data_IF_654920076326
#
_entry.id   IF_654920076326
#
_cell.length_a   1.000
_cell.length_b   1.000
_cell.length_c   1.000
_cell.angle_alpha   90.00
_cell.angle_beta   90.00
_cell.angle_gamma   90.00
#
_symmetry.space_group_name_H-M   'P 1'
#
loop_
_entity.id
_entity.type
_entity.pdbx_description
1 polymer ?
#
# COMPACT_ATOMS: atom_id res chain seq x y z
N UNK A 1 37.81 4.00 -18.28
CA UNK A 1 35.80 5.05 -18.27
C UNK A 1 34.79 3.77 -18.36
N UNK A 2 33.93 3.01 -17.54
CA UNK A 2 32.91 2.28 -17.63
C UNK A 2 31.64 2.86 -19.03
N UNK A 3 31.97 2.10 -20.11
CA UNK A 3 30.93 2.58 -20.91
C UNK A 3 29.68 2.73 -20.40
N UNK A 4 28.90 4.05 -20.79
CA UNK A 4 27.67 3.96 -19.67
C UNK A 4 26.69 3.51 -20.73
N UNK A 5 26.27 2.21 -20.01
CA UNK A 5 24.98 1.58 -20.74
C UNK A 5 24.09 2.36 -20.54
N UNK A 6 23.19 2.61 -21.65
CA UNK A 6 21.53 2.81 -21.78
C UNK A 6 20.61 2.09 -21.76
N UNK A 7 19.49 2.15 -21.41
CA UNK A 7 18.14 0.80 -21.82
C UNK A 7 17.21 1.98 -21.86
N UNK A 8 16.38 1.76 -23.03
CA UNK A 8 14.95 1.98 -22.95
C UNK A 8 14.29 1.45 -24.02
N UNK A 9 12.61 1.44 -23.43
CA UNK A 9 11.55 0.59 -24.42
C UNK A 9 10.95 2.00 -24.94
N UNK A 10 10.48 1.25 -26.78
CA UNK A 10 9.56 2.00 -27.23
C UNK A 10 8.26 1.97 -26.78
N UNK A 11 7.91 0.90 -26.02
CA UNK A 11 6.56 0.90 -25.78
C UNK A 11 5.76 -0.07 -26.45
N UNK A 12 6.81 -0.81 -27.44
CA UNK A 12 6.46 -1.87 -28.07
C UNK A 12 6.13 -3.12 -28.47
N UNK A 13 7.11 -3.34 -27.36
CA UNK A 13 7.44 -4.45 -26.62
C UNK A 13 9.18 -4.53 -27.12
N UNK A 14 10.07 -3.50 -27.28
CA UNK A 14 11.11 -3.81 -27.66
C UNK A 14 12.10 -3.14 -26.75
N UNK A 15 13.25 -3.33 -25.98
CA UNK A 15 14.23 -2.84 -24.85
C UNK A 15 15.04 -2.61 -26.27
N UNK A 16 15.87 -1.81 -26.20
CA UNK A 16 17.01 -0.90 -26.64
C UNK A 16 18.35 -1.13 -25.98
N UNK A 17 19.14 -2.09 -25.80
CA UNK A 17 20.01 -1.82 -25.16
C UNK A 17 21.73 -1.07 -25.89
N UNK A 18 21.86 0.08 -25.03
CA UNK A 18 22.86 0.43 -26.89
C UNK A 18 22.86 0.17 -28.18
N UNK A 19 23.47 -0.49 -28.78
CA UNK A 19 23.03 -0.88 -30.53
C UNK A 19 22.12 -2.33 -30.50
N UNK A 20 22.17 -2.50 -29.52
CA UNK A 20 21.57 -4.15 -29.29
C UNK A 20 19.62 -3.95 -29.28
N UNK A 21 18.95 -4.76 -29.61
CA UNK A 21 17.74 -4.78 -29.60
C UNK A 21 16.82 -6.15 -29.23
N UNK A 22 16.26 -5.98 -28.00
CA UNK A 22 16.12 -7.94 -27.39
C UNK A 22 14.13 -7.13 -27.24
N UNK A 23 13.53 -8.15 -27.64
CA UNK A 23 12.26 -8.16 -27.96
C UNK A 23 11.20 -9.28 -26.61
N UNK A 24 9.92 -8.85 -26.02
CA UNK A 24 9.49 -9.56 -25.12
C UNK A 24 8.01 -9.86 -26.43
N UNK A 25 7.45 -11.03 -26.65
CA UNK A 25 7.03 -11.50 -27.44
C UNK A 25 5.95 -12.54 -26.73
N UNK A 26 4.85 -12.83 -27.09
CA UNK A 26 3.63 -13.54 -26.66
C UNK A 26 3.27 -14.34 -27.90
N UNK A 27 3.19 -15.71 -28.37
CA UNK A 27 3.21 -15.86 -29.73
C UNK A 27 3.43 -15.61 -30.87
N UNK A 28 5.06 -15.08 -30.86
CA UNK A 28 5.33 -14.30 -32.41
C UNK A 28 4.81 -13.04 -32.19
N UNK A 29 4.01 -12.72 -31.47
CA UNK A 29 3.22 -10.98 -31.62
C UNK A 29 4.34 -10.31 -29.79
N UNK A 30 4.61 -8.98 -30.71
CA UNK A 30 5.55 -8.14 -29.46
C UNK A 30 3.88 -7.88 -28.38
N UNK A 31 4.68 -7.87 -26.87
CA UNK A 31 4.07 -7.54 -25.71
C UNK A 31 4.22 -6.41 -25.40
N UNK A 32 3.70 -4.65 -25.29
CA UNK A 32 3.77 -3.75 -24.86
C UNK A 32 4.38 -4.04 -23.40
N UNK A 33 5.25 -2.91 -23.20
CA UNK A 33 5.55 -3.65 -21.90
C UNK A 33 6.12 -1.94 -20.72
N UNK A 34 6.25 -2.03 -19.56
CA UNK A 34 6.63 -0.79 -19.44
C UNK A 34 7.46 -1.22 -17.98
N UNK A 35 8.52 -0.07 -18.18
CA UNK A 35 9.85 -0.47 -17.47
C UNK A 35 9.28 0.06 -15.83
N UNK A 36 9.80 -0.69 -14.88
CA UNK A 36 9.39 -0.39 -13.06
C UNK A 36 11.10 -0.38 -13.16
N UNK A 37 11.54 -0.94 -12.71
CA UNK A 37 13.21 -0.73 -12.40
C UNK A 37 14.37 -1.64 -12.96
N UNK A 38 15.69 -0.97 -12.71
CA UNK A 38 16.56 -1.50 -12.79
C UNK A 38 17.40 -2.12 -11.69
N UNK A 39 17.51 -3.61 -11.66
CA UNK A 39 18.48 -4.07 -10.16
C UNK A 39 19.63 -4.04 -10.73
N UNK A 40 20.46 -3.15 -10.66
CA UNK A 40 21.71 -3.07 -10.89
C UNK A 40 22.72 -4.25 -10.60
N UNK A 41 22.15 -4.86 -9.33
CA UNK A 41 23.29 -5.99 -8.47
C UNK A 41 23.12 -7.27 -8.87
N UNK A 42 21.79 -7.49 -9.41
CA UNK A 42 21.01 -8.92 -9.98
C UNK A 42 21.47 -8.70 -11.63
N UNK A 43 21.91 -7.58 -12.62
CA UNK A 43 21.88 -7.51 -13.81
C UNK A 43 20.27 -7.79 -14.17
N UNK A 44 19.31 -7.22 -13.44
CA UNK A 44 17.68 -7.85 -13.70
C UNK A 44 17.12 -6.49 -13.81
N UNK A 45 16.19 -6.60 -15.16
CA UNK A 45 14.86 -5.70 -15.43
C UNK A 45 13.70 -5.84 -15.12
N UNK A 46 12.72 -5.14 -14.20
CA UNK A 46 11.40 -5.33 -14.20
C UNK A 46 10.37 -4.60 -14.79
N UNK A 47 9.11 -5.56 -15.74
CA UNK A 47 8.68 -4.97 -16.36
C UNK A 47 7.07 -5.50 -16.10
N UNK A 48 5.80 -4.63 -16.55
CA UNK A 48 4.83 -4.65 -16.58
C UNK A 48 4.28 -4.96 -17.76
N UNK A 49 3.66 -6.03 -18.19
CA UNK A 49 2.60 -6.27 -19.49
C UNK A 49 1.03 -6.28 -19.15
N UNK A 50 0.57 -5.98 -19.78
CA UNK A 50 -1.39 -5.88 -19.81
C UNK A 50 -1.65 -6.57 -20.61
N UNK A 51 -2.06 -7.94 -20.01
CA UNK A 51 -3.15 -8.96 -20.94
C UNK A 51 -4.64 -8.26 -20.72
N UNK A 52 -5.24 -8.30 -22.05
CA UNK A 52 -6.31 -7.39 -22.58
C UNK A 52 -7.77 -8.86 -22.63
N UNK A 53 -7.97 -9.31 -21.32
CA UNK A 53 -9.01 -10.17 -21.54
C UNK A 53 -10.84 -9.70 -21.21
N UNK A 54 -11.43 -10.21 -20.61
CA UNK A 54 -12.95 -10.10 -20.01
C UNK A 54 -12.06 -9.07 -19.10
N UNK A 55 -11.24 -9.81 -17.82
CA UNK A 55 -10.67 -8.54 -17.08
C UNK A 55 -9.22 -7.90 -17.87
N UNK A 56 -8.77 -6.96 -17.24
CA UNK A 56 -7.32 -6.55 -17.86
C UNK A 56 -6.61 -7.04 -16.41
N UNK A 57 -5.72 -7.68 -16.90
CA UNK A 57 -4.45 -8.59 -15.97
C UNK A 57 -3.38 -7.70 -15.89
N UNK A 58 -2.56 -8.01 -15.43
CA UNK A 58 -0.90 -7.30 -15.48
C UNK A 58 -0.55 -8.49 -14.59
N UNK A 59 0.62 -8.52 -15.76
CA UNK A 59 2.27 -9.63 -15.31
C UNK A 59 3.04 -8.73 -15.20
N UNK A 60 3.82 -8.90 -13.77
CA UNK A 60 5.15 -8.25 -13.76
C UNK A 60 5.58 -9.49 -13.92
N UNK A 61 7.12 -9.10 -14.67
CA UNK A 61 8.09 -10.30 -15.41
C UNK A 61 9.02 -9.48 -14.58
N UNK A 62 10.45 -10.03 -14.04
CA UNK A 62 11.84 -9.79 -13.89
C UNK A 62 12.36 -11.62 -15.14
N UNK A 63 13.76 -10.12 -15.34
CA UNK A 63 14.05 -10.49 -16.32
C UNK A 63 15.41 -10.47 -16.11
N UNK A 64 16.18 -11.46 -16.26
CA UNK A 64 17.71 -11.13 -16.37
C UNK A 64 18.55 -10.95 -17.77
N UNK A 65 19.02 -9.87 -17.52
CA UNK A 65 19.70 -9.48 -18.98
C UNK A 65 21.01 -10.04 -19.59
N UNK A 66 21.78 -10.67 -18.69
CA UNK A 66 22.87 -12.15 -19.34
C UNK A 66 22.15 -13.12 -19.68
N UNK A 67 21.09 -13.42 -19.74
CA UNK A 67 20.41 -15.16 -20.24
C UNK A 67 19.48 -14.35 -21.30
N UNK A 68 18.84 -13.40 -21.26
CA UNK A 68 18.65 -12.77 -22.57
C UNK A 68 18.90 -12.06 -23.80
N UNK A 69 20.28 -13.04 -24.15
CA UNK A 69 20.61 -13.04 -25.28
C UNK A 69 20.22 -12.80 -26.80
N UNK A 70 19.34 -13.29 -27.00
CA UNK A 70 18.40 -13.30 -28.40
C UNK A 70 16.92 -13.07 -27.98
N UNK A 71 16.24 -12.69 -26.76
CA UNK A 71 14.97 -12.35 -26.78
C UNK A 71 14.72 -12.27 -24.90
N UNK A 72 14.30 -11.51 -24.77
CA UNK A 72 13.73 -10.79 -23.45
C UNK A 72 12.79 -11.55 -22.47
N UNK A 73 12.34 -13.07 -23.58
CA UNK A 73 11.64 -14.19 -22.97
C UNK A 73 12.27 -15.32 -22.56
N UNK A 74 13.90 -15.32 -22.90
CA UNK A 74 14.74 -16.35 -22.55
C UNK A 74 15.21 -15.85 -21.13
N UNK A 75 15.34 -14.42 -20.91
CA UNK A 75 15.77 -13.65 -19.62
C UNK A 75 15.04 -14.25 -18.45
N UNK A 76 13.59 -14.56 -18.96
CA UNK A 76 12.48 -13.95 -18.06
C UNK A 76 12.85 -15.18 -16.13
N UNK A 77 13.17 -14.40 -15.03
CA UNK A 77 13.61 -15.25 -13.79
C UNK A 77 12.23 -15.46 -13.23
N UNK A 78 11.24 -15.31 -13.13
CA UNK A 78 9.77 -15.12 -12.41
C UNK A 78 8.53 -14.57 -13.17
N UNK A 79 7.61 -14.74 -13.24
CA UNK A 79 6.28 -13.95 -13.75
C UNK A 79 5.41 -14.49 -12.27
N UNK A 80 4.40 -12.93 -12.27
CA UNK A 80 3.45 -12.88 -11.40
C UNK A 80 2.02 -12.05 -12.16
N UNK A 81 1.39 -12.58 -11.37
CA UNK A 81 0.15 -12.08 -11.90
C UNK A 81 -0.71 -10.84 -10.82
N UNK A 82 -1.41 -10.04 -11.27
CA UNK A 82 -2.02 -9.13 -10.52
C UNK A 82 -3.66 -8.60 -11.53
N UNK A 83 -4.65 -8.30 -10.55
CA UNK A 83 -5.75 -7.41 -11.19
C UNK A 83 -5.63 -5.86 -11.14
N UNK A 84 -4.11 -5.39 -10.44
CA UNK A 84 -3.82 -3.98 -11.12
C UNK A 84 -2.96 -4.16 -11.23
N UNK A 85 -2.49 -2.38 -12.00
CA UNK A 85 -1.30 -1.86 -11.82
C UNK A 85 0.02 -2.26 -10.33
N UNK A 86 0.92 -2.69 -10.96
CA UNK A 86 2.22 -2.24 -9.86
C UNK A 86 1.96 -1.12 -9.57
N UNK A 87 2.33 -0.75 -7.76
CA UNK A 87 2.42 0.52 -7.27
C UNK A 87 3.59 0.54 -6.98
N UNK A 88 4.01 -0.52 -6.52
CA UNK A 88 5.84 -0.56 -5.78
C UNK A 88 6.45 -1.24 -6.49
N UNK A 89 7.65 -1.45 -6.52
CA UNK A 89 8.34 -2.26 -7.10
C UNK A 89 9.85 -2.49 -6.59
N UNK A 90 10.40 -3.43 -6.14
CA UNK A 90 11.62 -2.98 -4.83
C UNK A 90 12.36 -4.11 -4.43
N UNK A 91 13.90 -4.26 -4.64
CA UNK A 91 14.44 -5.40 -4.03
C UNK A 91 15.24 -4.86 -3.38
N UNK A 92 15.14 -5.36 -1.74
CA UNK A 92 15.90 -5.06 -0.97
C UNK A 92 16.44 -6.19 0.03
N UNK A 93 17.44 -5.87 0.26
CA UNK A 93 17.88 -7.19 1.74
C UNK A 93 18.23 -8.59 1.25
N UNK A 94 17.95 -8.97 -0.63
CA UNK A 94 17.82 -10.27 -1.07
C UNK A 94 16.58 -10.92 -1.45
N UNK A 95 15.49 -9.76 -1.00
CA UNK A 95 14.29 -9.75 -1.02
C UNK A 95 13.55 -9.02 -1.92
N UNK A 96 12.21 -9.50 -2.50
CA UNK A 96 11.29 -9.00 -3.65
C UNK A 96 10.30 -8.37 -2.38
N UNK A 97 10.00 -6.90 -2.53
CA UNK A 97 9.10 -6.92 -2.00
C UNK A 97 8.03 -5.93 -3.24
N UNK A 98 6.71 -6.15 -3.56
CA UNK A 98 6.04 -5.45 -4.55
C UNK A 98 4.77 -5.17 -4.45
N UNK A 99 3.87 -4.20 -4.76
CA UNK A 99 2.67 -3.93 -4.42
C UNK A 99 1.86 -3.25 -5.38
N UNK A 100 1.01 -4.03 -5.46
CA UNK A 100 -0.45 -3.25 -5.91
C UNK A 100 -1.76 -3.21 -5.16
N UNK A 101 -3.20 -3.37 -5.92
CA UNK A 101 -4.10 -3.27 -5.16
C UNK A 101 -5.22 -4.43 -4.80
N UNK A 102 -4.25 -5.41 -5.80
CA UNK A 102 -4.32 -7.06 -5.41
C UNK A 102 -3.21 -7.88 -5.28
N UNK A 103 -3.11 -9.02 -4.50
CA UNK A 103 -2.22 -9.66 -4.25
C UNK A 103 -1.80 -10.62 -5.80
N UNK A 104 -0.30 -10.89 -5.72
CA UNK A 104 0.50 -11.21 -6.99
C UNK A 104 0.22 -12.36 -6.15
N UNK A 105 0.09 -13.27 -7.52
CA UNK A 105 -0.12 -14.27 -7.74
C UNK A 105 1.03 -15.51 -8.93
N UNK A 106 1.57 -16.40 -8.48
CA UNK A 106 2.77 -16.74 -9.15
C UNK A 106 1.80 -17.63 -10.85
N UNK A 107 2.57 -17.40 -11.98
CA UNK A 107 2.25 -18.13 -13.19
C UNK A 107 3.20 -18.98 -13.63
N UNK A 108 2.79 -20.06 -13.62
CA UNK A 108 3.43 -21.39 -13.67
C UNK A 108 4.28 -21.77 -14.95
N UNK A 109 3.36 -21.39 -16.11
CA UNK A 109 3.64 -21.64 -17.24
C UNK A 109 4.84 -20.43 -17.97
N UNK A 110 6.43 -20.41 -17.83
CA UNK A 110 7.10 -19.68 -18.38
C UNK A 110 7.19 -20.35 -20.00
N UNK A 111 6.30 -20.93 -20.69
CA UNK A 111 6.59 -21.19 -22.03
C UNK A 111 5.41 -21.93 -23.09
N UNK A 112 5.00 -20.96 -23.64
CA UNK A 112 3.83 -21.83 -24.27
C UNK A 112 2.38 -21.43 -23.88
N UNK A 113 1.38 -20.59 -24.75
CA UNK A 113 0.08 -20.84 -24.78
C UNK A 113 -0.98 -19.95 -23.86
N UNK A 114 -0.60 -18.69 -24.01
CA UNK A 114 -2.65 -17.69 -23.87
C UNK A 114 -2.87 -18.43 -24.54
N UNK A 115 -4.25 -18.60 -23.67
CA UNK A 115 -6.09 -18.61 -23.84
C UNK A 115 -6.32 -20.07 -24.79
N UNK A 116 -6.82 -20.57 -23.97
CA UNK A 116 -8.44 -21.10 -23.78
C UNK A 116 -9.19 -21.37 -22.08
N UNK A 117 -10.10 -20.81 -22.17
CA UNK A 117 -10.91 -20.77 -21.14
C UNK A 117 -11.84 -22.20 -21.54
N UNK A 118 -12.12 -22.94 -20.41
CA UNK A 118 -13.40 -23.66 -19.88
C UNK A 118 -13.09 -24.87 -19.15
N UNK A 119 -13.23 -24.35 -18.05
CA UNK A 119 -14.36 -25.38 -17.20
C UNK A 119 -15.37 -24.73 -16.26
N UNK A 120 -16.67 -25.26 -16.28
CA UNK A 120 -17.16 -24.54 -15.76
C UNK A 120 -17.46 -24.02 -14.00
N UNK A 121 -18.18 -23.25 -13.59
CA UNK A 121 -18.85 -23.09 -12.35
C UNK A 121 -19.44 -24.56 -11.54
N UNK A 122 -18.73 -24.95 -10.70
CA UNK A 122 -18.96 -25.20 -9.87
C UNK A 122 -19.75 -24.83 -8.63
N UNK A 123 -20.73 -25.41 -8.92
CA UNK A 123 -21.57 -24.25 -7.56
C UNK A 123 -20.26 -25.08 -6.03
N UNK A 124 -20.39 -24.11 -5.15
CA UNK A 124 -20.17 -23.97 -3.64
C UNK A 124 -21.03 -25.15 -3.26
N UNK A 125 -20.66 -26.27 -3.12
CA UNK A 125 -21.07 -27.21 -1.95
C UNK A 125 -20.26 -26.99 -0.86
N UNK A 126 -20.91 -26.57 -0.08
CA UNK A 126 -20.48 -26.15 1.22
C UNK A 126 -19.42 -27.94 1.77
N UNK A 127 -18.12 -28.36 1.25
CA UNK A 127 -17.81 -29.77 2.13
C UNK A 127 -17.44 -28.57 3.11
N UNK A 128 -18.04 -29.04 4.15
CA UNK A 128 -17.73 -29.34 5.29
C UNK A 128 -16.59 -30.19 5.68
N UNK A 129 -15.16 -29.10 5.50
CA UNK A 129 -14.00 -29.59 6.27
C UNK A 129 -14.51 -29.89 7.95
N UNK A 130 -13.80 -30.68 8.75
CA UNK A 130 -14.07 -30.94 9.83
C UNK A 130 -13.38 -29.37 10.86
N UNK A 131 -14.19 -29.61 11.78
CA UNK A 131 -13.15 -28.68 12.53
C UNK A 131 -12.34 -28.82 13.87
N UNK A 132 -10.98 -28.52 13.19
CA UNK A 132 -9.90 -28.75 14.16
C UNK A 132 -8.83 -27.84 14.31
N UNK A 133 -8.99 -26.66 13.88
CA UNK A 133 -8.22 -25.49 14.49
C UNK A 133 -8.69 -24.41 14.83
N UNK A 134 -8.28 -23.53 15.88
CA UNK A 134 -9.26 -22.40 16.37
C UNK A 134 -8.86 -21.27 15.37
N UNK A 135 -9.53 -20.25 15.14
CA UNK A 135 -9.33 -19.28 14.42
C UNK A 135 -9.00 -18.14 15.28
N UNK A 136 -8.17 -17.22 14.95
CA UNK A 136 -7.97 -16.31 15.16
C UNK A 136 -8.39 -14.70 14.30
N UNK A 137 -9.40 -13.58 14.89
CA UNK A 137 -9.02 -12.67 14.64
C UNK A 137 -8.74 -11.60 15.78
N UNK A 138 -8.01 -10.68 14.89
CA UNK A 138 -7.62 -9.32 15.38
C UNK A 138 -8.06 -7.97 14.86
N UNK A 139 -7.85 -7.17 15.68
CA UNK A 139 -7.95 -5.57 15.59
C UNK A 139 -7.47 -4.54 15.95
N UNK A 140 -7.21 -3.44 16.10
CA UNK A 140 -6.43 -2.66 16.69
C UNK A 140 -7.15 -1.21 16.82
N UNK A 141 -6.69 -0.20 17.89
CA UNK A 141 -7.07 0.96 17.93
C UNK A 141 -5.81 1.72 18.33
N UNK A 142 -5.63 2.70 19.02
CA UNK A 142 -4.42 3.82 18.99
C UNK A 142 -3.66 3.34 19.93
N UNK A 143 -4.51 2.85 20.99
CA UNK A 143 -3.97 2.97 21.95
C UNK A 143 -4.11 1.34 22.48
N UNK A 144 -4.85 0.11 21.85
CA UNK A 144 -4.37 -1.47 22.10
C UNK A 144 -4.53 -1.57 20.81
N UNK A 145 -4.15 -3.44 20.88
CA UNK A 145 -4.01 -4.39 20.11
C UNK A 145 -5.34 -5.21 20.26
N UNK A 146 -6.44 -5.35 19.69
CA UNK A 146 -7.75 -6.75 20.49
C UNK A 146 -7.43 -7.95 19.72
N UNK A 147 -7.28 -9.33 20.07
CA UNK A 147 -7.12 -10.29 19.36
C UNK A 147 -8.85 -11.45 20.38
N UNK A 148 -9.29 -11.92 19.04
CA UNK A 148 -10.23 -12.77 19.28
C UNK A 148 -10.34 -14.13 19.36
N UNK A 149 -9.95 -15.19 20.00
CA UNK A 149 -10.16 -16.20 19.75
C UNK A 149 -10.94 -17.65 20.22
N UNK A 150 -11.90 -17.78 18.82
CA UNK A 150 -13.30 -18.68 18.42
C UNK A 150 -12.37 -20.32 19.39
N UNK A 151 -12.48 -20.60 20.82
CA UNK A 151 -12.78 -21.83 20.99
C UNK A 151 -13.60 -22.55 20.40
N UNK A 152 -13.03 -24.59 20.55
CA UNK A 152 -13.70 -25.08 20.14
C UNK A 152 -14.48 -25.89 21.25
N UNK A 153 -13.93 -25.73 22.38
CA UNK A 153 -14.15 -26.57 23.51
C UNK A 153 -13.91 -25.19 25.06
N UNK A 154 -15.09 -25.50 25.72
CA UNK A 154 -14.65 -24.73 27.20
C UNK A 154 -14.57 -25.30 28.45
N UNK A 155 -13.04 -25.06 28.34
CA UNK A 155 -12.59 -25.89 29.96
C UNK A 155 -12.43 -24.69 31.06
N UNK A 156 -11.98 -25.13 31.79
CA UNK A 156 -10.99 -24.33 32.85
C UNK A 156 -10.66 -22.70 32.75
N UNK A 157 -10.69 -21.56 32.89
CA UNK A 157 -10.36 -20.72 33.00
C UNK A 157 -8.85 -20.63 32.72
N UNK A 158 -8.07 -21.16 33.56
CA UNK A 158 -6.71 -21.31 34.02
C UNK A 158 -6.28 -22.24 32.86
N UNK A 159 -6.84 -22.96 31.99
CA UNK A 159 -6.47 -23.42 30.75
C UNK A 159 -6.36 -22.54 29.75
N UNK A 160 -6.80 -21.50 29.67
CA UNK A 160 -6.71 -20.61 28.43
C UNK A 160 -6.00 -19.43 29.03
N UNK A 161 -5.77 -19.18 29.97
CA UNK A 161 -4.78 -17.52 30.34
C UNK A 161 -3.36 -17.35 29.70
N UNK A 162 -3.71 -16.82 28.81
CA UNK A 162 -2.62 -16.13 28.08
C UNK A 162 -1.64 -15.53 29.18
N UNK A 163 -0.03 -15.63 28.25
CA UNK A 163 1.09 -15.32 29.43
C UNK A 163 1.45 -14.29 28.62
N UNK A 164 1.48 -13.02 29.04
CA UNK A 164 1.72 -12.09 27.85
C UNK A 164 2.88 -10.73 28.43
N UNK A 165 4.05 -10.79 27.43
CA UNK A 165 5.15 -10.51 27.81
C UNK A 165 5.26 -9.17 26.75
N UNK A 166 6.47 -8.57 27.01
CA UNK A 166 6.74 -7.54 26.12
C UNK A 166 6.95 -7.38 25.04
N UNK A 167 7.16 -8.75 24.28
CA UNK A 167 6.83 -8.40 22.70
C UNK A 167 6.66 -10.18 22.62
N UNK A 168 6.22 -10.94 23.22
CA UNK A 168 5.62 -11.96 23.06
C UNK A 168 4.57 -12.93 23.52
N UNK A 169 3.97 -13.60 23.40
CA UNK A 169 2.78 -13.69 23.73
C UNK A 169 2.84 -15.31 23.61
N UNK A 170 2.06 -16.01 24.83
CA UNK A 170 1.66 -17.57 24.14
C UNK A 170 0.08 -17.71 25.18
N UNK A 171 -0.62 -18.12 23.64
CA UNK A 171 -2.18 -18.24 23.81
C UNK A 171 -2.04 -19.83 23.82
N UNK A 172 -2.92 -20.53 25.07
CA UNK A 172 -2.61 -22.04 25.16
C UNK A 172 -4.13 -22.39 24.08
N UNK A 173 -4.66 -22.05 23.66
CA UNK A 173 -5.87 -22.26 23.03
C UNK A 173 -5.33 -22.36 21.05
N UNK A 174 -4.21 -21.58 21.07
CA UNK A 174 -4.21 -21.45 19.85
C UNK A 174 -2.27 -22.32 19.26
N UNK A 175 -1.55 -22.10 20.24
CA UNK A 175 -0.73 -23.02 20.33
C UNK A 175 0.30 -23.28 21.47
N UNK A 176 1.07 -24.45 21.83
CA UNK A 176 1.58 -24.55 23.43
C UNK A 176 2.81 -23.75 23.37
N UNK A 177 3.19 -23.13 21.90
CA UNK A 177 4.52 -22.42 21.73
C UNK A 177 4.26 -20.41 22.14
N UNK A 178 5.57 -19.86 21.93
CA UNK A 178 5.18 -18.80 22.08
C UNK A 178 5.36 -18.17 21.05
N UNK A 179 4.78 -17.05 20.97
CA UNK A 179 3.94 -16.28 19.49
C UNK A 179 5.06 -15.19 19.82
N UNK A 180 6.06 -14.81 18.69
CA UNK A 180 6.36 -13.32 18.56
C UNK A 180 5.52 -12.45 17.96
N UNK A 181 5.45 -11.04 18.61
CA UNK A 181 4.35 -9.90 18.62
C UNK A 181 5.21 -9.07 17.46
N UNK A 182 4.26 -8.10 16.83
CA UNK A 182 4.64 -7.15 15.54
C UNK A 182 5.83 -5.92 16.59
N UNK A 183 5.22 -5.49 17.73
CA UNK A 183 5.74 -4.65 18.87
C UNK A 183 5.97 -4.77 20.05
N UNK A 184 6.33 -3.89 20.63
CA UNK A 184 6.30 -3.98 22.14
C UNK A 184 4.91 -3.59 22.42
N UNK A 185 4.66 -4.39 23.79
CA UNK A 185 3.43 -4.25 24.25
C UNK A 185 3.59 -3.45 26.18
N UNK A 186 3.44 -2.62 26.61
CA UNK A 186 2.65 -2.54 28.30
C UNK A 186 1.76 -3.45 28.63
N UNK A 187 2.49 -4.26 29.58
CA UNK A 187 2.42 -5.74 29.93
C UNK A 187 1.04 -5.29 30.98
N UNK A 188 1.15 -3.59 31.82
CA UNK A 188 0.17 -3.61 33.04
C UNK A 188 -1.31 -2.84 32.31
N UNK A 189 -1.35 -2.35 31.13
CA UNK A 189 -2.44 -2.26 30.40
C UNK A 189 -3.03 -3.26 29.50
N UNK A 190 -2.44 -4.41 29.62
CA UNK A 190 -2.90 -5.63 28.89
C UNK A 190 -3.47 -6.27 29.59
N UNK A 191 -5.09 -6.47 28.89
CA UNK A 191 -6.14 -7.51 29.83
C UNK A 191 -6.33 -8.68 28.72
N UNK A 192 -7.22 -9.42 29.49
CA UNK A 192 -7.81 -10.53 28.79
C UNK A 192 -9.20 -10.95 29.78
N UNK A 193 -10.18 -11.26 28.97
CA UNK A 193 -11.43 -11.56 29.16
C UNK A 193 -11.43 -13.17 28.64
N UNK A 194 -12.59 -14.14 28.74
CA UNK A 194 -13.07 -15.44 28.50
C UNK A 194 -14.29 -15.27 28.55
N UNK A 195 -15.02 -15.06 27.50
CA UNK A 195 -16.44 -14.97 27.25
C UNK A 195 -16.87 -16.23 27.01
N UNK A 196 -17.76 -17.13 28.04
CA UNK A 196 -18.24 -18.31 28.13
C UNK A 196 -19.29 -18.33 27.24
N UNK A 197 -20.10 -17.10 27.19
CA UNK A 197 -21.13 -17.71 26.01
C UNK A 197 -21.09 -17.37 24.96
N UNK A 198 -19.97 -16.98 23.98
CA UNK A 198 -19.72 -16.74 22.66
C UNK A 198 -18.47 -17.86 22.24
N UNK A 199 -18.06 -18.51 23.69
CA UNK A 199 -16.56 -19.75 23.39
C UNK A 199 -15.87 -19.01 22.86
N UNK A 200 -15.81 -17.56 23.16
CA UNK A 200 -14.43 -16.65 23.20
C UNK A 200 -13.12 -16.22 23.75
N UNK A 201 -11.93 -16.12 23.70
CA UNK A 201 -10.97 -15.58 24.36
C UNK A 201 -10.75 -14.37 24.11
N UNK A 202 -10.72 -13.01 24.61
CA UNK A 202 -10.89 -11.55 23.90
C UNK A 202 -9.43 -11.38 24.71
N UNK A 203 -8.40 -10.76 24.13
CA UNK A 203 -7.40 -10.67 24.57
C UNK A 203 -7.05 -9.07 24.10
N UNK A 204 -6.46 -8.18 24.99
CA UNK A 204 -6.87 -6.41 24.68
C UNK A 204 -5.18 -6.33 25.18
N UNK A 205 -4.33 -5.69 24.08
CA UNK A 205 -2.92 -5.64 24.66
C UNK A 205 -2.36 -4.27 24.45
N UNK A 206 -2.22 -3.42 25.38
CA UNK A 206 -2.08 -1.81 25.56
C UNK A 206 -0.52 -1.79 24.40
N UNK A 207 -0.80 -0.93 23.60
CA UNK A 207 0.49 -0.35 22.66
C UNK A 207 1.40 -0.21 23.77
N UNK A 208 2.68 0.06 23.58
CA UNK A 208 3.86 0.75 24.27
C UNK A 208 4.02 1.46 23.45
N UNK A 209 4.17 1.74 22.35
CA UNK A 209 3.71 3.19 21.11
C UNK A 209 2.79 3.05 20.20
N UNK A 210 2.25 4.43 21.22
CA UNK A 210 0.67 4.57 20.85
C UNK A 210 0.60 5.12 19.50
N UNK A 211 1.81 5.62 18.17
CA UNK A 211 1.87 6.04 17.25
C UNK A 211 2.16 4.88 16.55
N UNK A 212 2.62 4.23 16.52
CA UNK A 212 2.80 2.84 15.74
C UNK A 212 1.62 1.78 15.56
N UNK A 213 1.22 1.91 14.11
CA UNK A 213 0.52 1.34 13.03
C UNK A 213 1.04 -0.34 13.22
N UNK A 214 0.41 -1.69 13.01
CA UNK A 214 0.29 -2.83 13.28
C UNK A 214 -0.12 -3.09 11.59
N UNK A 215 0.62 -3.83 10.78
CA UNK A 215 0.23 -4.44 9.40
C UNK A 215 -0.07 -5.69 9.75
N UNK A 216 0.41 -6.38 10.82
CA UNK A 216 0.58 -7.85 10.85
C UNK A 216 0.50 -7.86 12.49
N UNK A 217 0.03 -9.17 12.94
CA UNK A 217 -0.48 -9.80 14.42
C UNK A 217 0.67 -9.55 15.02
N UNK A 218 1.50 -10.54 13.96
CA UNK A 218 3.02 -10.79 14.51
C UNK A 218 4.13 -10.74 14.04
N UNK A 219 5.63 -10.81 14.55
CA UNK A 219 6.92 -10.65 13.84
C UNK A 219 6.88 -11.37 12.33
N UNK A 220 7.42 -10.59 11.46
CA UNK A 220 7.70 -10.98 10.44
C UNK A 220 7.99 -12.16 9.97
N UNK A 221 8.90 -12.63 10.57
CA UNK A 221 9.83 -14.28 10.41
C UNK A 221 8.98 -14.87 10.77
N UNK A 222 7.26 -14.55 11.61
CA UNK A 222 6.72 -15.82 12.32
C UNK A 222 5.50 -16.30 11.39
N UNK A 223 5.85 -17.38 10.68
CA UNK A 223 4.43 -18.12 9.90
C UNK A 223 3.74 -18.73 10.89
N UNK A 224 2.31 -18.47 11.11
CA UNK A 224 1.63 -19.19 12.37
C UNK A 224 1.12 -20.23 11.42
N UNK A 225 0.98 -21.37 12.79
CA UNK A 225 0.81 -22.60 12.11
C UNK A 225 -0.85 -22.69 12.56
N UNK A 226 -1.48 -21.46 12.48
CA UNK A 226 -3.30 -21.44 12.07
C UNK A 226 -3.68 -20.30 11.62
N UNK A 227 -4.77 -20.59 11.47
CA UNK A 227 -5.56 -19.62 10.41
C UNK A 227 -5.50 -18.03 11.05
N UNK A 228 -5.23 -17.07 11.09
CA UNK A 228 -5.43 -15.51 11.05
C UNK A 228 -6.18 -14.86 10.10
N UNK A 229 -7.86 -14.63 10.59
CA UNK A 229 -7.90 -13.58 9.52
C UNK A 229 -7.11 -12.03 9.42
N UNK A 230 -7.26 -11.46 8.42
CA UNK A 230 -6.85 -10.06 8.32
C UNK A 230 -7.37 -9.40 9.45
N UNK A 231 -6.69 -8.01 9.59
CA UNK A 231 -7.35 -7.10 10.59
C UNK A 231 -9.04 -6.96 10.57
N UNK A 232 -9.92 -6.56 10.98
CA UNK A 232 -10.77 -6.27 11.24
C UNK A 232 -11.40 -4.87 11.84
N UNK A 233 -12.58 -4.48 11.52
CA UNK A 233 -12.55 -2.89 12.24
C UNK A 233 -12.35 -3.24 13.57
N UNK A 234 -12.37 -2.25 14.70
CA UNK A 234 -12.54 -2.31 15.81
C UNK A 234 -14.40 -2.04 16.49
N UNK A 235 -14.45 -2.54 17.54
CA UNK A 235 -15.90 -1.93 17.95
C UNK A 235 -16.16 -0.75 17.99
N UNK A 236 -14.91 0.13 18.36
CA UNK A 236 -15.12 1.59 18.76
C UNK A 236 -15.14 1.86 17.36
N UNK A 237 -14.72 1.34 16.00
CA UNK A 237 -14.80 2.30 14.84
C UNK A 237 -15.91 2.07 14.46
N UNK A 238 -16.82 0.93 14.62
CA UNK A 238 -18.42 0.47 13.89
C UNK A 238 -18.84 1.31 15.25
N UNK A 239 -18.91 1.78 16.24
CA UNK A 239 -19.59 2.41 17.11
C UNK A 239 -19.95 4.26 16.66
N UNK A 240 -18.66 4.34 16.23
CA UNK A 240 -17.94 5.60 16.07
C UNK A 240 -19.02 5.32 14.36
N UNK A 241 -19.13 5.07 13.76
CA UNK A 241 -19.42 5.15 12.24
C UNK A 241 -21.01 4.31 12.45
N UNK A 242 -21.56 3.71 13.65
CA UNK A 242 -23.05 4.01 13.55
C UNK A 242 -23.96 5.31 14.07
N UNK A 243 -22.85 5.85 15.07
CA UNK A 243 -23.31 7.19 15.60
C UNK A 243 -23.63 8.56 14.72
N UNK A 244 -22.18 8.30 13.71
CA UNK A 244 -22.41 9.16 12.11
C UNK A 244 -23.53 8.87 11.60
N UNK A 245 -23.76 7.42 11.45
CA UNK A 245 -25.12 7.43 10.70
C UNK A 245 -26.56 7.66 11.15
N UNK A 246 -26.26 7.56 12.50
CA UNK A 246 -27.89 7.92 13.72
C UNK A 246 -28.19 9.76 13.28
N UNK A 247 -26.62 10.37 13.29
CA UNK A 247 -26.88 12.08 12.82
C UNK A 247 -27.35 12.18 11.74
N UNK A 248 -27.36 11.14 10.95
CA UNK A 248 -27.84 11.40 9.03
C UNK A 248 -29.53 10.95 9.24
N UNK A 249 -29.59 10.37 10.32
CA UNK A 249 -30.96 10.11 9.90
C UNK A 249 -32.16 10.79 11.46
N UNK A 250 -31.32 11.39 11.82
CA UNK A 250 -32.29 12.56 12.86
C UNK A 250 -32.65 13.54 12.27
N UNK A 251 -31.60 14.61 11.96
CA UNK A 251 -31.93 15.33 10.70
C UNK A 251 -33.15 15.50 9.27
N UNK A 252 -34.30 14.77 9.78
CA UNK A 252 -35.22 14.80 8.58
C UNK A 252 -36.10 15.58 8.58
N UNK A 253 -36.28 16.77 8.89
CA UNK A 253 -37.03 17.65 9.49
C UNK A 253 -37.29 19.03 7.84
N UNK A 254 -37.80 18.33 6.96
CA UNK A 254 -37.64 19.45 5.68
C UNK A 254 -37.62 20.97 6.00
N UNK A 255 -37.04 22.03 5.78
CA UNK A 255 -37.33 22.83 5.25
C UNK A 255 -35.75 24.09 5.10
N UNK A 256 -34.97 23.79 4.89
CA UNK A 256 -33.73 25.12 4.55
C UNK A 256 -33.25 24.73 3.56
N UNK A 257 -33.72 25.72 2.25
CA UNK A 257 -32.79 26.06 1.66
C UNK A 257 -31.65 26.65 1.28
N UNK A 258 -30.45 26.56 0.59
CA UNK A 258 -29.15 26.95 1.03
C UNK A 258 -29.29 28.82 0.60
N UNK A 259 -28.50 29.42 2.01
CA UNK A 259 -28.44 30.39 1.27
C UNK A 259 -27.42 30.77 0.20
N UNK A 260 -27.88 31.57 -0.59
CA UNK A 260 -26.47 31.99 -1.97
C UNK A 260 -26.19 33.28 -1.00
N UNK A 261 -24.73 33.73 -0.68
CA UNK A 261 -24.38 35.29 -0.46
C UNK A 261 -24.23 35.74 -1.47
N UNK A 262 -24.53 36.99 -1.89
CA UNK A 262 -23.91 37.72 -3.19
C UNK A 262 -22.95 38.23 -2.88
N UNK A 263 -21.75 38.37 -4.07
CA UNK A 263 -20.48 39.21 -3.34
C UNK A 263 -19.49 37.63 -4.30
N UNK A 264 -19.30 37.90 -5.82
CA UNK A 264 -18.57 37.54 -6.39
C UNK A 264 -16.67 37.97 -6.19
N UNK A 265 -16.08 36.56 -6.16
CA UNK A 265 -14.86 36.81 -6.19
C UNK A 265 -14.02 35.08 -6.22
N UNK A 266 -14.11 34.20 -7.46
CA UNK A 266 -13.25 33.23 -7.57
C UNK A 266 -13.53 31.97 -6.47
N UNK A 267 -14.66 31.19 -7.04
CA UNK A 267 -14.92 30.12 -6.20
C UNK A 267 -13.75 28.95 -6.19
N UNK A 268 -12.89 28.55 -6.42
CA UNK A 268 -11.41 27.64 -6.93
C UNK A 268 -10.59 27.14 -6.18
N UNK A 269 -11.11 27.92 -5.12
CA UNK A 269 -9.98 27.73 -3.74
C UNK A 269 -11.33 27.44 -2.24
N UNK A 270 -10.87 25.78 -2.18
CA UNK A 270 -11.89 25.37 -0.88
C UNK A 270 -10.85 25.58 0.31
N UNK A 271 -11.88 26.61 1.26
CA UNK A 271 -11.45 27.47 2.36
C UNK A 271 -11.29 26.13 3.59
N UNK A 272 -9.70 25.92 3.90
CA UNK A 272 -9.06 24.82 4.57
C UNK A 272 -9.50 25.55 6.22
N UNK A 273 -10.92 26.43 6.25
CA UNK A 273 -11.02 26.72 7.50
C UNK A 273 -11.79 26.53 8.13
N UNK A 274 -11.76 25.30 9.62
CA UNK A 274 -12.66 25.27 10.30
C UNK A 274 -13.40 25.00 10.36
N UNK A 275 -13.82 23.12 10.28
CA UNK A 275 -15.17 22.36 11.07
C UNK A 275 -15.51 21.48 10.13
N UNK A 276 -14.87 21.13 9.34
CA UNK A 276 -15.63 19.98 8.19
C UNK A 276 -14.41 19.11 7.88
N UNK A 277 -13.76 18.31 9.12
CA UNK A 277 -13.19 17.05 8.83
C UNK A 277 -14.38 16.08 8.87
N UNK A 278 -14.36 15.68 7.37
CA UNK A 278 -15.29 14.35 7.35
C UNK A 278 -14.90 12.83 7.66
N UNK A 279 -14.70 12.96 8.73
CA UNK A 279 -14.29 11.15 8.91
C UNK A 279 -14.05 10.14 8.28
N UNK A 280 -15.78 9.74 7.55
CA UNK A 280 -15.87 8.66 6.55
C UNK A 280 -15.17 9.16 4.88
N UNK A 281 -15.22 10.58 4.44
CA UNK A 281 -14.43 10.44 3.45
C UNK A 281 -12.89 10.46 3.70
N UNK A 282 -12.69 10.93 4.89
CA UNK A 282 -10.91 11.58 5.07
C UNK A 282 -10.36 9.70 5.68
N UNK A 283 -11.19 9.09 6.16
CA UNK A 283 -10.61 7.27 6.25
C UNK A 283 -10.46 6.57 4.83
N UNK A 284 -11.51 7.05 3.80
CA UNK A 284 -11.39 6.17 2.82
C UNK A 284 -10.40 7.10 1.60
N UNK A 285 -9.40 7.38 1.83
CA UNK A 285 -8.36 8.14 1.29
C UNK A 285 -7.45 7.13 0.65
N UNK A 286 -6.62 7.18 -0.59
CA UNK A 286 -5.70 6.54 -0.94
C UNK A 286 -6.62 5.42 -1.86
N UNK A 287 -5.12 4.61 -2.34
CA UNK A 287 -5.49 3.18 -2.82
C UNK A 287 -5.33 1.71 -2.07
N UNK A 288 -5.92 0.76 -2.36
CA UNK A 288 -5.70 -0.72 -1.96
C UNK A 288 -4.41 -0.74 -1.92
N UNK A 289 -3.63 -1.70 -0.93
CA UNK A 289 -2.44 -1.76 -0.83
C UNK A 289 -2.08 -3.23 -0.73
N UNK A 290 -1.63 -4.34 -1.47
CA UNK A 290 -1.42 -5.23 -0.83
C UNK A 290 0.23 -5.44 -1.28
N UNK A 291 0.67 -5.78 -0.25
CA UNK A 291 2.38 -6.13 -0.20
C UNK A 291 2.64 -7.61 -0.20
N UNK A 292 3.47 -7.75 -1.20
CA UNK A 292 4.07 -9.47 -1.74
C UNK A 292 5.44 -8.89 -1.36
N UNK A 293 5.82 -10.16 -0.43
CA UNK A 293 7.39 -10.02 0.03
C UNK A 293 7.58 -11.32 -0.19
N UNK A 294 8.45 -11.67 -1.54
CA UNK A 294 9.02 -13.04 -1.38
C UNK A 294 10.87 -13.03 -1.45
N UNK A 295 11.54 -14.17 -0.98
CA UNK A 295 13.16 -14.63 -1.42
C UNK A 295 13.05 -15.48 -2.83
N UNK A 296 12.00 -16.44 -2.72
CA UNK A 296 11.77 -17.17 -3.45
C UNK A 296 10.42 -17.17 -3.86
N UNK A 297 9.79 -17.27 -5.73
CA UNK A 297 8.72 -16.59 -5.99
C UNK A 297 7.84 -17.81 -5.23
N UNK A 298 8.56 -19.38 -5.35
CA UNK A 298 7.42 -20.33 -5.02
C UNK A 298 6.62 -20.25 -3.47
N UNK A 299 7.19 -18.93 -2.76
CA UNK A 299 6.97 -18.79 -1.42
C UNK A 299 6.28 -17.10 -1.02
N UNK A 300 5.25 -16.97 -1.61
CA UNK A 300 4.79 -15.66 -1.17
C UNK A 300 3.96 -15.05 -0.25
N UNK A 301 4.64 -14.10 0.24
CA UNK A 301 4.24 -14.03 1.61
C UNK A 301 3.01 -12.58 1.22
N UNK A 302 2.11 -12.46 1.44
CA UNK A 302 1.16 -11.41 1.43
C UNK A 302 1.03 -10.47 2.71
N UNK A 303 0.88 -9.15 2.68
CA UNK A 303 0.55 -8.18 3.65
C UNK A 303 -0.65 -7.38 3.10
N UNK A 304 -1.87 -8.16 3.74
CA UNK A 304 -3.09 -6.88 3.33
C UNK A 304 -2.98 -5.37 4.46
N UNK A 305 -2.39 -4.51 3.49
CA UNK A 305 -2.69 -3.03 3.78
C UNK A 305 -3.64 -2.27 3.43
N UNK A 306 -4.30 -1.50 4.42
CA UNK A 306 -5.29 -0.82 4.15
C UNK A 306 -5.28 0.23 2.80
N UNK A 307 -4.71 1.57 2.66
CA UNK A 307 -4.69 2.30 1.74
C UNK A 307 -3.31 3.15 1.95
N UNK A 308 -2.67 2.89 0.67
CA UNK A 308 -1.67 3.90 0.08
C UNK A 308 -1.79 5.07 -0.13
N UNK A 309 -1.32 6.08 0.54
CA UNK A 309 -1.38 7.56 0.35
C UNK A 309 0.23 7.82 -0.34
N UNK A 310 1.51 7.18 -0.22
CA UNK A 310 2.25 7.66 -1.13
C UNK A 310 3.68 6.39 -1.13
N UNK A 311 3.92 6.41 -2.33
CA UNK A 311 5.36 5.54 -2.74
C UNK A 311 6.68 6.38 -2.65
N UNK A 312 7.83 6.38 -2.74
CA UNK A 312 9.12 6.81 -2.64
C UNK A 312 9.25 7.19 -3.97
N UNK A 313 10.12 8.79 -3.84
CA UNK A 313 9.94 9.31 -5.14
C UNK A 313 10.74 8.78 -6.35
N UNK A 314 10.55 8.49 -6.90
CA UNK A 314 11.32 7.55 -8.53
C UNK A 314 12.64 8.05 -8.46
N UNK A 315 13.66 7.24 -8.69
CA UNK A 315 14.93 7.72 -8.63
C UNK A 315 15.65 8.27 -7.84
N UNK A 316 14.95 8.24 -6.57
CA UNK A 316 15.94 8.53 -5.19
C UNK A 316 16.67 7.72 -4.84
N UNK A 317 17.69 7.97 -4.36
CA UNK A 317 18.65 7.10 -3.97
C UNK A 317 19.02 6.97 -2.49
N UNK A 318 18.04 7.02 -1.90
CA UNK A 318 18.08 6.71 -0.42
C UNK A 318 17.96 5.15 -0.40
N UNK A 319 18.63 4.03 1.18
CA UNK A 319 18.66 2.73 1.13
C UNK A 319 17.81 2.18 1.36
N UNK A 320 16.92 2.89 2.01
CA UNK A 320 15.57 2.66 2.85
C UNK A 320 14.36 2.76 1.63
N UNK A 321 14.11 1.33 1.18
CA UNK A 321 12.50 1.69 0.31
C UNK A 321 11.39 1.52 1.67
N UNK A 322 10.47 3.15 1.39
CA UNK A 322 9.37 3.15 2.34
C UNK A 322 8.30 3.50 1.48
N UNK A 323 6.92 2.87 1.98
CA UNK A 323 5.88 3.49 1.25
C UNK A 323 5.28 3.96 3.05
N UNK A 324 3.67 5.12 2.39
CA UNK A 324 3.20 5.71 3.21
C UNK A 324 1.68 4.98 3.14
N UNK A 325 1.10 4.45 4.65
CA UNK A 325 -0.06 4.06 4.03
C UNK A 325 -1.27 5.03 5.41
N UNK A 326 -2.65 5.11 5.07
CA UNK A 326 -3.54 6.07 5.86
C UNK A 326 -4.01 4.77 7.21
N UNK A 327 -3.33 5.31 7.98
CA UNK A 327 -4.14 5.25 9.44
C UNK A 327 -5.69 5.65 9.63
N UNK A 328 -6.57 4.77 9.57
CA UNK A 328 -7.90 5.20 9.99
C UNK A 328 -8.47 5.17 11.11
N UNK A 329 -7.34 5.53 12.09
CA UNK A 329 -7.44 5.11 13.38
C UNK A 329 -6.94 6.62 14.24
N UNK A 330 -6.17 7.07 13.62
CA UNK A 330 -5.41 8.29 13.75
C UNK A 330 -5.28 9.42 12.81
N UNK A 331 -5.99 9.23 11.86
CA UNK A 331 -5.57 10.44 10.27
C UNK A 331 -5.08 10.37 10.27
N UNK A 332 -3.47 9.81 10.04
CA UNK A 332 -2.09 9.76 9.99
C UNK A 332 -1.50 9.22 8.71
N UNK A 333 -0.62 9.96 8.40
CA UNK A 333 -0.18 8.77 7.08
C UNK A 333 1.14 7.98 7.38
N UNK A 334 1.15 7.25 7.83
CA UNK A 334 2.00 6.08 8.56
C UNK A 334 3.08 5.64 8.03
N UNK A 335 4.15 6.06 8.28
CA UNK A 335 5.71 5.55 7.11
C UNK A 335 6.38 4.51 7.68
N UNK A 336 6.53 3.45 6.95
CA UNK A 336 7.14 2.11 6.87
C UNK A 336 7.98 1.89 6.01
N UNK A 337 8.97 1.25 6.73
CA UNK A 337 10.32 0.69 5.70
C UNK A 337 9.87 -0.95 5.02
N UNK A 338 9.91 -0.99 3.92
CA UNK A 338 9.74 -1.70 2.71
C UNK A 338 10.28 -3.06 3.35
N UNK A 339 11.47 -3.46 4.25
CA UNK A 339 12.18 -4.43 4.33
C UNK A 339 11.64 -4.89 5.43
N UNK A 340 11.73 -4.33 7.01
CA UNK A 340 11.05 -5.13 8.05
C UNK A 340 9.62 -5.04 8.42
N UNK A 341 9.02 -4.08 7.40
CA UNK A 341 7.57 -3.50 7.19
C UNK A 341 7.07 -3.03 8.60
N UNK A 342 8.39 -2.07 9.29
CA UNK A 342 7.81 -1.49 9.91
C UNK A 342 7.61 -0.13 10.25
N UNK A 343 7.02 0.25 11.34
CA UNK A 343 6.44 1.75 11.41
C UNK A 343 7.56 2.40 11.80
N UNK A 344 8.12 3.91 11.12
CA UNK A 344 9.43 4.33 10.98
C UNK A 344 8.94 5.68 11.57
N UNK A 345 7.98 6.38 10.97
CA UNK A 345 7.29 7.94 11.67
C UNK A 345 6.02 7.89 11.05
N UNK A 346 5.16 9.11 11.20
CA UNK A 346 3.81 9.13 11.05
C UNK A 346 3.81 10.66 10.39
N UNK A 347 2.87 10.75 9.21
CA UNK A 347 2.79 12.28 8.83
C UNK A 347 1.50 12.57 9.65
N UNK A 348 1.67 13.46 10.09
CA UNK A 348 0.39 14.04 11.03
C UNK A 348 -0.74 14.57 9.84
N UNK A 349 -2.20 14.56 9.59
CA UNK A 349 -3.16 14.70 8.70
C UNK A 349 -3.03 14.79 7.26
N UNK A 350 -2.22 13.40 6.98
CA UNK A 350 -1.75 13.50 5.73
C UNK A 350 -2.77 13.01 4.45
N UNK A 351 -3.77 12.31 5.20
CA UNK A 351 -4.74 11.45 4.63
C UNK A 351 -5.70 12.44 4.67
N UNK A 352 -6.40 13.64 5.03
CA UNK A 352 -7.32 14.36 4.98
C UNK A 352 -6.56 15.54 3.62
N UNK A 353 -4.91 16.15 3.78
CA UNK A 353 -4.71 16.38 2.72
C UNK A 353 -5.16 15.94 1.51
N UNK A 354 -4.52 14.46 1.60
CA UNK A 354 -4.67 13.75 0.27
C UNK A 354 -5.81 13.53 -0.15
N UNK A 355 -7.53 13.65 0.92
CA UNK A 355 -8.77 13.73 0.58
C UNK A 355 -9.41 14.95 -0.42
N UNK A 356 -8.62 15.80 -0.27
CA UNK A 356 -9.05 17.37 -0.59
C UNK A 356 -8.60 17.46 -2.46
N UNK A 357 -7.85 16.15 -2.69
CA UNK A 357 -7.06 15.96 -4.33
C UNK A 357 -7.85 15.07 -5.49
N UNK A 358 -7.76 15.27 -6.49
CA UNK A 358 -9.20 14.64 -7.36
C UNK A 358 -7.79 13.94 -7.97
N UNK A 359 -6.57 13.82 -8.02
CA UNK A 359 -5.57 12.50 -8.86
C UNK A 359 -4.65 12.17 -7.58
N UNK A 360 -4.41 10.90 -7.30
CA UNK A 360 -3.38 10.41 -6.31
C UNK A 360 -2.41 9.54 -7.13
N UNK A 361 -2.26 9.52 -8.52
CA UNK A 361 -1.48 8.71 -9.53
C UNK A 361 0.09 8.78 -8.79
N UNK A 362 0.39 10.31 -8.81
CA UNK A 362 1.87 10.91 -8.59
C UNK A 362 1.68 11.12 -7.04
N UNK A 363 1.55 10.48 -6.06
CA UNK A 363 1.54 11.20 -5.07
C UNK A 363 3.09 9.80 -4.30
N UNK A 364 4.67 10.91 -4.12
CA UNK A 364 5.76 10.87 -3.82
C UNK A 364 5.69 11.32 -2.53
N UNK A 365 6.42 10.54 -1.56
CA UNK A 365 7.78 11.29 -0.26
C UNK A 365 9.17 10.84 -0.82
N UNK A 366 9.60 12.14 -0.08
CA UNK A 366 10.72 11.85 0.03
C UNK A 366 11.12 11.62 1.45
N UNK A 367 11.94 9.89 1.50
CA UNK A 367 12.00 9.84 3.17
C UNK A 367 11.07 10.33 4.14
N UNK A 368 11.51 10.98 5.12
CA UNK A 368 10.40 11.77 6.25
C UNK A 368 10.20 12.87 5.82
N UNK A 369 10.76 13.56 5.34
CA UNK A 369 11.04 15.13 5.36
C UNK A 369 9.95 15.33 4.88
N UNK A 370 9.32 15.00 3.33
CA UNK A 370 8.01 16.03 2.48
C UNK A 370 7.19 14.53 1.57
N UNK A 371 5.72 15.22 1.31
CA UNK A 371 5.07 14.70 0.24
C UNK A 371 4.87 15.01 -0.46
N UNK A 372 4.83 14.95 -2.26
CA UNK A 372 4.51 15.42 -3.26
C UNK A 372 3.33 14.73 -3.66
N UNK A 373 2.05 15.63 -3.83
CA UNK A 373 1.17 15.20 -4.23
C UNK A 373 1.07 16.02 -5.55
N UNK A 374 1.26 15.46 -7.45
CA UNK A 374 0.88 16.14 -8.36
C UNK A 374 -0.56 15.52 -8.72
N UNK A 375 -1.20 17.03 -8.82
CA UNK A 375 -2.60 16.72 -9.74
C UNK A 375 -2.60 16.76 -11.40
N UNK A 376 -2.80 15.57 -12.02
CA UNK A 376 -2.53 15.32 -13.34
C UNK A 376 -3.78 15.93 -14.36
N UNK A 377 -4.36 16.82 -13.47
CA UNK A 377 -5.32 17.09 -14.47
C UNK A 377 -5.16 18.50 -15.58
N UNK A 378 -6.16 18.36 -17.06
CA UNK A 378 -5.74 19.18 -18.35
C UNK A 378 -6.67 20.56 -18.24
N UNK A 379 -7.60 20.30 -17.02
CA UNK A 379 -8.51 21.85 -17.48
C UNK A 379 -7.58 22.97 -16.38
N UNK A 380 -8.54 24.41 -16.92
CA UNK A 380 -7.76 25.31 -16.47
C UNK A 380 -7.63 25.27 -14.64
N UNK A 381 -6.68 26.00 -14.22
CA UNK A 381 -6.61 25.34 -12.83
C UNK A 381 -6.44 24.38 -11.68
N UNK A 382 -5.96 23.17 -13.31
CA UNK A 382 -5.32 22.14 -12.40
C UNK A 382 -3.59 21.92 -13.12
N UNK A 383 -3.28 20.95 -12.71
CA UNK A 383 -1.72 20.56 -12.73
C UNK A 383 -0.96 21.08 -11.37
N UNK A 384 -1.05 21.26 -10.53
CA UNK A 384 -0.75 21.64 -9.42
C UNK A 384 -0.07 20.90 -8.41
N UNK A 385 1.56 20.98 -7.75
CA UNK A 385 1.71 20.52 -7.32
C UNK A 385 1.74 20.93 -5.35
N UNK A 386 1.60 19.72 -4.39
CA UNK A 386 1.07 20.06 -3.20
C UNK A 386 2.61 19.36 -2.35
N UNK A 387 3.25 20.38 -1.94
CA UNK A 387 4.26 19.73 -1.17
C UNK A 387 3.74 19.81 0.49
N UNK A 388 3.68 18.80 1.14
CA UNK A 388 3.52 18.61 2.09
C UNK A 388 4.78 18.42 3.35
N UNK A 389 5.13 19.07 4.28
CA UNK A 389 6.30 18.82 5.19
C UNK A 389 6.30 17.95 6.22
N UNK A 390 7.02 17.46 6.75
CA UNK A 390 7.04 17.00 8.27
C UNK A 390 7.17 17.72 9.05
N UNK A 391 6.47 17.48 10.25
CA UNK A 391 6.40 18.12 11.68
C UNK A 391 7.30 17.76 12.10
N UNK A 392 8.34 18.68 13.02
CA UNK A 392 9.23 18.19 14.30
C UNK A 392 8.61 17.66 15.43
N UNK A 393 7.33 17.47 15.43
CA UNK A 393 6.51 17.11 16.31
C UNK A 393 5.23 16.33 16.33
N UNK A 394 5.34 14.90 16.14
CA UNK A 394 3.89 14.40 16.39
C UNK A 394 2.37 14.60 16.94
N UNK A 395 2.55 16.41 17.84
CA UNK A 395 1.38 16.60 18.31
C UNK A 395 0.71 17.65 17.64
N UNK A 396 1.84 17.95 16.29
CA UNK A 396 1.54 19.49 15.50
C UNK A 396 0.13 19.28 14.94
N UNK A 397 -0.60 20.24 15.33
CA UNK A 397 -1.82 20.46 14.60
C UNK A 397 -1.69 21.19 12.90
N UNK A 398 -0.80 21.49 13.29
CA UNK A 398 -0.42 22.22 11.22
C UNK A 398 0.88 22.10 10.86
N UNK A 399 1.47 21.32 9.37
CA UNK A 399 2.37 22.03 8.96
C UNK A 399 2.52 22.52 8.00
N UNK A 400 3.95 22.67 7.65
CA UNK A 400 4.25 23.20 6.07
C UNK A 400 3.58 22.74 5.22
N UNK A 401 2.77 23.65 4.35
CA UNK A 401 3.08 23.11 2.70
C UNK A 401 3.14 24.16 1.90
N UNK A 402 3.59 23.61 0.67
CA UNK A 402 3.85 24.84 -0.63
C UNK A 402 3.21 24.16 -1.66
N UNK A 403 2.17 25.09 -2.52
CA UNK A 403 1.73 24.74 -3.73
C UNK A 403 2.40 25.67 -4.88
N UNK A 404 2.41 24.67 -5.81
CA UNK A 404 2.94 25.65 -7.45
C UNK A 404 2.77 24.67 -8.37
N UNK A 405 2.52 25.68 -9.27
CA UNK A 405 1.66 25.03 -10.37
C UNK A 405 2.88 23.93 -11.45
N UNK A 406 3.01 22.62 -11.92
CA UNK A 406 3.76 21.92 -12.16
C UNK A 406 3.20 21.87 -13.63
N UNK A 407 1.93 20.90 -13.80
CA UNK A 407 1.60 20.52 -14.99
C UNK A 407 0.35 21.50 -15.31
N UNK A 408 -0.29 20.80 -16.74
CA UNK A 408 -1.39 21.71 -16.80
C UNK A 408 -1.08 22.78 -17.72
N UNK A 409 -2.28 23.32 -18.25
CA UNK A 409 -2.17 24.13 -19.68
C UNK A 409 -1.87 23.69 -20.85
N UNK A 410 -1.40 24.56 -21.48
CA UNK A 410 -0.33 24.11 -22.56
C UNK A 410 0.90 23.12 -22.27
N UNK A 411 0.98 22.60 -21.10
CA UNK A 411 1.92 21.84 -20.57
C UNK A 411 1.52 20.51 -20.99
N UNK A 412 0.02 20.31 -20.93
CA UNK A 412 -0.97 18.93 -20.78
C UNK A 412 -0.76 18.33 -19.52
N UNK A 413 -1.24 16.83 -19.51
CA UNK A 413 -1.21 16.10 -18.32
C UNK A 413 0.07 15.37 -17.95
N UNK A 414 0.09 15.75 -16.84
CA UNK A 414 1.46 14.56 -16.04
C UNK A 414 1.62 13.30 -16.37
N UNK A 415 2.56 12.75 -17.20
CA UNK A 415 2.64 11.11 -17.65
C UNK A 415 3.63 11.01 -16.77
N UNK A 416 4.80 11.05 -16.18
CA UNK A 416 5.47 10.43 -15.10
C UNK A 416 6.43 11.82 -14.43
N UNK A 417 7.25 11.01 -13.34
CA UNK A 417 7.79 11.83 -12.11
C UNK A 417 9.42 11.37 -12.13
N UNK A 418 10.37 11.96 -12.05
CA UNK A 418 11.82 11.19 -11.79
C UNK A 418 12.67 12.03 -11.05
N UNK A 419 13.27 11.95 -10.28
CA UNK A 419 14.24 12.36 -9.19
C UNK A 419 15.81 12.32 -9.65
N UNK A 420 16.35 13.14 -9.96
CA UNK A 420 17.94 12.99 -10.31
C UNK A 420 19.22 13.57 -9.07
N UNK A 421 19.29 13.32 -8.12
CA UNK A 421 19.82 13.53 -6.93
C UNK A 421 21.19 14.09 -7.06
N UNK A 422 21.83 13.60 -8.08
CA UNK A 422 23.40 14.02 -8.39
C UNK A 422 22.93 15.77 -8.87
N UNK A 423 22.11 16.45 -9.69
CA UNK A 423 21.71 17.43 -9.86
C UNK A 423 20.74 18.27 -8.45
N UNK A 424 20.45 17.40 -8.08
CA UNK A 424 19.18 17.79 -7.46
C UNK A 424 17.92 18.32 -7.64
N UNK A 425 17.10 17.76 -8.73
CA UNK A 425 16.73 18.19 -10.14
C UNK A 425 15.39 17.59 -9.81
N UNK A 426 13.85 17.74 -9.44
CA UNK A 426 12.74 17.47 -9.56
C UNK A 426 12.35 17.18 -11.69
N UNK A 427 12.18 15.96 -12.93
CA UNK A 427 11.37 16.43 -13.88
C UNK A 427 10.13 15.15 -13.78
N UNK A 428 8.93 16.73 -14.48
CA UNK A 428 7.83 15.30 -14.66
C UNK A 428 8.00 15.68 -16.36
N UNK A 429 7.68 14.92 -17.09
CA UNK A 429 7.11 14.50 -18.04
C UNK A 429 6.02 14.93 -18.46
N UNK A 430 5.69 16.03 -19.23
CA UNK A 430 3.83 16.04 -19.48
C UNK A 430 3.67 16.07 -20.88
N UNK A 431 2.72 15.86 -21.31
CA UNK A 431 2.42 15.56 -22.49
C UNK A 431 2.31 16.75 -23.84
N UNK A 432 3.27 17.79 -23.40
CA UNK A 432 3.76 18.82 -24.34
C UNK A 432 5.14 19.36 -23.85
N UNK A 433 5.46 18.67 -22.80
CA UNK A 433 6.28 20.04 -22.14
C UNK A 433 7.18 18.50 -21.13
N UNK A 434 8.48 19.14 -20.66
CA UNK A 434 9.37 18.52 -19.66
C UNK A 434 9.51 19.82 -19.01
N UNK A 435 9.04 19.68 -17.49
CA UNK A 435 9.19 20.51 -16.99
C UNK A 435 10.74 20.27 -15.79
N UNK A 436 11.27 21.36 -15.38
CA UNK A 436 12.56 20.88 -14.46
C UNK A 436 12.84 22.14 -13.75
N UNK A 437 12.85 21.26 -12.04
CA UNK A 437 13.01 22.12 -11.00
C UNK A 437 13.46 21.54 -10.36
N UNK A 438 14.79 22.30 -9.71
CA UNK A 438 16.36 22.90 -9.73
C UNK A 438 15.81 23.00 -8.24
N UNK A 439 16.68 22.30 -7.05
CA UNK A 439 16.27 23.02 -5.58
C UNK A 439 14.85 23.08 -4.73
N UNK A 440 14.79 21.98 -4.59
CA UNK A 440 13.53 21.37 -4.05
C UNK A 440 13.86 20.99 -2.52
N UNK A 441 14.53 21.01 -2.28
CA UNK A 441 15.44 20.66 -1.25
C UNK A 441 16.42 21.51 -0.73
#
# INVERSE_FOLDING_TARGET
>A
MSETKWAFSDGSGRLFINDDVKELTNDGTLLPFYIHKYIQSLNTIVISTSLVGETTKFDLIAINLDRAAESLNHGIMWRLRSDDFPSLVEYVANEWCLASSSAFTKVDNDGGDLIAEEEPAQSVTTEKSKPTQNQCTWSQDQDAVSIIVHLTEIGNKESYAPIIKTKEIKIPSLSNDTLPLYDEIDIDSSNWTLNRQLSQLEIDLGKKNQTARWISLFDEHFKPPFEITDERLSEQHLQSALSSLEKYTEEGDGTQSPKIRPGGLSDDIPSLAKGEMDDNVDSDVGRLFTLTKFSNVDELQHFTCQRLLSTPLPSYPKQDSTFIISDETTLTGALFDTKSVKNLDSFAALPFVIASKRDLKFTHHLSNELVIVFEGGNHKGAGNAFIYFQTESDQSDTAPQSVFQFCGYEKGSLLGVAYFKSQGILVGLCENSLVVISDLI
#
